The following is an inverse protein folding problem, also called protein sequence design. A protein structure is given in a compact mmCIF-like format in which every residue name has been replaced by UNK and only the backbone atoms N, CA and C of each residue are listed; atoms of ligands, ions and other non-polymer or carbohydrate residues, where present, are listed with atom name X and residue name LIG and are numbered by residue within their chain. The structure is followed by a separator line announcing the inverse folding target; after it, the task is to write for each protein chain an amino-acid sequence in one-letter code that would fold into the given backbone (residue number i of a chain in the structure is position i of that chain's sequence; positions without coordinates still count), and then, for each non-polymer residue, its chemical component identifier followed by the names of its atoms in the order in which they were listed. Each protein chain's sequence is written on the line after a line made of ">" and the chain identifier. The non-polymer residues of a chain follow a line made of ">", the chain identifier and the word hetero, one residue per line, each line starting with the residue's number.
data_IF_426092269056
#
_entry.id   IF_426092269056
#
_cell.length_a   1.000
_cell.length_b   1.000
_cell.length_c   1.000
_cell.angle_alpha   90.00
_cell.angle_beta   90.00
_cell.angle_gamma   90.00
#
_symmetry.space_group_name_H-M   'P 1'
#
loop_
_entity.id
_entity.type
_entity.pdbx_description
1 polymer ?
#
# COMPACT_ATOMS: atom_id res chain seq x y z
N UNK A 1 -2.07 -22.15 -4.45
CA UNK A 1 -2.87 -21.38 -4.64
C UNK A 1 -2.80 -19.61 -3.15
N UNK A 2 -2.16 -18.99 -3.50
CA UNK A 2 -2.30 -17.67 -2.73
C UNK A 2 -3.34 -17.75 -2.22
N UNK A 3 -3.65 -17.19 -1.01
CA UNK A 3 -4.48 -16.01 -0.58
C UNK A 3 -4.48 -15.05 -0.38
N UNK A 4 -5.59 -13.86 -0.60
CA UNK A 4 -5.31 -12.51 -0.61
C UNK A 4 -4.14 -12.47 0.29
N UNK A 5 -4.65 -12.55 1.66
CA UNK A 5 -3.07 -11.97 2.60
C UNK A 5 -1.75 -12.34 1.66
N UNK A 6 -1.78 -13.43 1.27
CA UNK A 6 -0.05 -13.66 0.56
C UNK A 6 -0.05 -12.55 -0.99
N UNK A 7 -1.49 -12.42 -1.37
CA UNK A 7 -1.50 -11.41 -2.75
C UNK A 7 -1.18 -10.20 -2.39
N UNK A 8 -1.46 -9.94 -1.02
CA UNK A 8 -1.37 -8.30 -0.40
C UNK A 8 0.29 -7.65 -0.66
N UNK A 9 1.13 -8.98 0.09
CA UNK A 9 2.26 -8.77 0.16
C UNK A 9 3.03 -8.69 -1.33
N UNK A 10 2.50 -9.28 -1.75
CA UNK A 10 3.15 -9.45 -3.39
C UNK A 10 3.02 -8.16 -3.50
N UNK A 11 1.64 -7.01 -3.74
CA UNK A 11 1.24 -6.12 -3.94
C UNK A 11 2.55 -5.38 -3.71
N UNK A 12 2.52 -5.02 -2.01
CA UNK A 12 3.49 -4.23 -1.04
C UNK A 12 4.92 -4.51 -1.97
N UNK A 13 5.08 -5.62 -1.76
CA UNK A 13 6.36 -5.42 -2.81
C UNK A 13 6.72 -4.69 -4.07
N UNK A 14 6.18 -5.10 -4.70
CA UNK A 14 5.62 -4.35 -6.36
C UNK A 14 6.18 -2.94 -5.96
N UNK A 15 5.22 -2.32 -5.25
CA UNK A 15 5.17 -0.99 -4.85
C UNK A 15 6.76 -0.43 -4.23
N UNK A 16 6.80 -1.48 -3.50
CA UNK A 16 8.10 -0.77 -2.86
C UNK A 16 9.12 -0.67 -3.58
N UNK A 17 9.30 -1.66 -4.90
CA UNK A 17 10.30 -1.37 -5.85
C UNK A 17 10.35 -0.63 -7.00
N UNK A 18 8.58 -0.15 -7.21
CA UNK A 18 7.95 1.00 -8.36
C UNK A 18 8.63 2.31 -7.60
N UNK A 19 8.21 2.49 -6.26
CA UNK A 19 9.19 3.72 -5.21
C UNK A 19 10.58 3.61 -5.35
N UNK A 20 10.85 2.73 -5.14
CA UNK A 20 12.68 2.79 -5.42
C UNK A 20 13.49 3.36 -6.64
N UNK A 21 12.41 2.35 -7.63
CA UNK A 21 13.08 3.08 -8.76
C UNK A 21 12.79 4.14 -9.53
N UNK A 22 11.73 5.01 -9.21
CA UNK A 22 11.53 5.94 -9.47
C UNK A 22 12.21 7.17 -8.66
N UNK A 23 12.33 6.28 -7.33
CA UNK A 23 12.94 8.03 -6.78
C UNK A 23 14.89 7.88 -7.37
N UNK A 24 14.93 6.94 -7.80
CA UNK A 24 16.55 6.63 -8.12
C UNK A 24 16.31 7.22 -9.79
N UNK A 25 15.36 7.20 -10.45
CA UNK A 25 15.03 7.63 -12.04
C UNK A 25 15.84 6.60 -12.64
N UNK A 26 15.31 5.89 -12.74
CA UNK A 26 15.43 4.41 -12.97
C UNK A 26 14.30 3.50 -13.93
N UNK A 27 14.41 3.14 -15.21
CA UNK A 27 13.51 2.70 -16.07
C UNK A 27 12.83 1.81 -15.52
N UNK A 28 11.71 1.09 -15.81
CA UNK A 28 11.45 -0.15 -15.29
C UNK A 28 10.17 -0.58 -15.96
N UNK A 29 10.38 -1.90 -16.09
CA UNK A 29 8.92 -2.79 -16.59
C UNK A 29 8.30 -3.28 -16.18
N UNK A 30 6.95 -2.38 -15.35
CA UNK A 30 5.93 -3.07 -14.32
C UNK A 30 5.45 -4.18 -14.39
N UNK A 31 4.88 -4.88 -15.61
CA UNK A 31 5.13 -6.65 -16.05
C UNK A 31 5.78 -7.08 -15.63
N UNK A 32 7.35 -6.51 -15.80
CA UNK A 32 8.35 -7.80 -15.31
C UNK A 32 8.52 -8.05 -14.18
N UNK A 33 8.33 -6.56 -13.30
CA UNK A 33 8.19 -6.43 -12.05
C UNK A 33 7.39 -7.81 -11.00
N UNK A 34 6.44 -7.41 -11.70
CA UNK A 34 5.17 -8.54 -11.03
C UNK A 34 5.05 -9.78 -10.95
N UNK A 35 6.20 -10.21 -12.62
CA UNK A 35 6.70 -11.34 -13.08
C UNK A 35 7.10 -11.84 -12.10
N UNK A 36 8.15 -11.21 -11.39
CA UNK A 36 9.09 -11.35 -10.43
C UNK A 36 8.66 -12.06 -9.22
N UNK A 37 7.49 -11.70 -9.08
CA UNK A 37 6.90 -11.55 -7.51
C UNK A 37 6.29 -12.70 -7.59
N UNK A 38 5.00 -12.69 -8.79
CA UNK A 38 4.33 -13.78 -9.00
C UNK A 38 4.44 -14.42 -10.80
N UNK A 39 4.28 -15.21 -11.01
CA UNK A 39 4.91 -16.24 -12.14
C UNK A 39 3.16 -15.86 -13.14
N UNK A 40 2.01 -16.37 -12.34
CA UNK A 40 0.83 -16.87 -12.97
C UNK A 40 0.11 -15.45 -13.06
N UNK A 41 -0.41 -14.96 -13.92
CA UNK A 41 -1.22 -13.43 -14.18
C UNK A 41 -2.00 -13.44 -12.48
N UNK A 42 -2.64 -12.19 -12.07
CA UNK A 42 -3.85 -12.60 -11.06
C UNK A 42 -4.67 -10.70 -11.57
N UNK A 43 -5.35 -11.16 -11.19
CA UNK A 43 -6.47 -10.07 -11.51
C UNK A 43 -6.18 -9.02 -10.64
N UNK A 44 -6.07 -9.41 -9.21
CA UNK A 44 -6.27 -8.74 -8.27
C UNK A 44 -5.15 -7.98 -8.10
N UNK A 45 -4.10 -8.80 -7.86
CA UNK A 45 -2.66 -7.74 -7.81
C UNK A 45 -2.62 -7.28 -9.13
N UNK A 46 -2.67 -7.58 -10.45
CA UNK A 46 -2.47 -6.34 -11.32
C UNK A 46 -3.77 -4.97 -11.23
N UNK A 47 -5.02 -5.28 -10.92
CA UNK A 47 -5.33 -4.16 -10.94
C UNK A 47 -5.08 -3.45 -9.78
N UNK A 48 -5.00 -4.02 -8.36
CA UNK A 48 -3.91 -2.91 -6.83
C UNK A 48 -3.43 -2.51 -7.51
N UNK A 49 -1.73 -2.65 -8.31
CA UNK A 49 -1.14 -2.46 -8.56
C UNK A 49 -0.78 -1.13 -9.35
N UNK A 50 -1.89 -1.47 -10.59
CA UNK A 50 -2.46 -0.61 -11.27
C UNK A 50 -2.98 0.62 -10.79
N UNK A 51 -3.83 0.71 -10.22
CA UNK A 51 -4.76 1.58 -8.78
C UNK A 51 -4.05 2.34 -7.90
N UNK A 52 -3.30 1.39 -7.39
CA UNK A 52 -2.35 2.31 -6.29
C UNK A 52 -1.06 3.82 -7.34
N UNK A 53 -0.63 3.15 -8.72
CA UNK A 53 0.00 3.57 -9.27
C UNK A 53 -0.45 4.99 -10.00
N UNK A 54 -1.65 4.76 -9.96
CA UNK A 54 -2.59 6.03 -10.69
C UNK A 54 -2.83 6.75 -9.96
N UNK A 55 -3.74 6.24 -8.23
CA UNK A 55 -4.61 7.08 -7.75
C UNK A 55 -2.85 7.76 -6.27
N UNK A 56 -1.55 7.43 -7.28
CA UNK A 56 -0.95 7.75 -5.89
C UNK A 56 -0.36 9.03 -5.53
N UNK A 57 -0.82 9.90 -6.17
CA UNK A 57 -0.86 11.47 -5.75
C UNK A 57 -2.05 11.86 -4.54
N UNK A 58 -2.92 10.99 -5.20
CA UNK A 58 -4.48 11.33 -4.04
C UNK A 58 -4.03 10.19 -2.81
N UNK A 59 -3.30 9.15 -2.92
CA UNK A 59 -3.06 8.77 -1.99
C UNK A 59 -2.26 9.27 -1.23
N UNK A 60 -1.18 9.57 -1.40
CA UNK A 60 -0.32 10.51 -0.46
C UNK A 60 -1.05 11.63 -0.13
N UNK A 61 -1.60 12.17 -0.63
CA UNK A 61 -2.07 13.36 -0.15
C UNK A 61 -2.97 12.89 1.30
N UNK A 62 -3.68 12.46 0.72
CA UNK A 62 -4.48 11.47 1.83
C UNK A 62 -3.83 11.07 3.19
N UNK A 63 -2.70 10.35 3.02
CA UNK A 63 -1.85 10.05 4.01
C UNK A 63 -1.53 10.96 4.42
N UNK A 64 -1.06 12.40 4.25
CA UNK A 64 -0.33 13.25 4.70
C UNK A 64 -1.46 14.24 5.55
N UNK A 65 -2.43 14.02 4.66
CA UNK A 65 -3.52 14.64 5.44
C UNK A 65 -4.05 14.30 7.13
N UNK A 66 -3.29 13.22 7.10
CA UNK A 66 -3.76 12.44 8.32
C UNK A 66 -2.62 11.81 9.02
N UNK A 67 -1.53 11.81 8.77
CA UNK A 67 0.20 12.25 9.10
C UNK A 67 0.24 12.97 10.26
N UNK A 68 0.59 12.51 11.79
CA UNK A 68 1.25 13.61 12.38
C UNK A 68 2.50 14.05 12.45
N UNK A 69 3.32 15.11 12.37
CA UNK A 69 4.63 15.44 12.90
C UNK A 69 5.52 14.55 11.22
N UNK A 70 5.32 13.69 10.65
CA UNK A 70 5.41 13.58 9.08
C UNK A 70 4.95 13.33 8.32
N UNK A 71 5.10 13.26 7.05
CA UNK A 71 4.58 13.05 6.03
C UNK A 71 5.24 11.90 5.11
N UNK A 72 4.43 11.43 4.34
CA UNK A 72 4.38 9.92 3.82
C UNK A 72 5.77 9.99 3.26
N UNK A 73 6.27 10.41 2.52
CA UNK A 73 7.88 10.57 1.82
C UNK A 73 8.78 10.45 3.01
N UNK A 74 8.83 10.83 4.30
CA UNK A 74 10.00 10.52 5.02
C UNK A 74 9.47 9.01 5.90
N UNK A 75 8.73 8.59 5.70
CA UNK A 75 8.79 7.17 5.79
C UNK A 75 9.78 5.92 4.74
N UNK A 76 9.97 5.18 5.99
CA UNK A 76 10.60 3.62 4.77
C UNK A 76 10.14 3.60 3.60
N UNK A 77 10.73 3.06 2.45
CA UNK A 77 9.71 2.72 1.09
C UNK A 77 9.11 1.36 1.31
N UNK A 78 8.80 0.78 2.58
CA UNK A 78 8.00 -0.66 2.95
C UNK A 78 7.16 0.05 3.57
N UNK A 79 7.22 0.87 4.69
CA UNK A 79 6.23 1.65 5.30
C UNK A 79 4.91 2.29 4.60
N UNK A 80 5.83 3.37 3.48
CA UNK A 80 4.91 3.93 2.36
C UNK A 80 4.30 2.79 1.87
N UNK A 81 4.60 1.76 1.00
CA UNK A 81 4.09 0.99 -0.06
C UNK A 81 2.70 0.38 1.04
N UNK A 82 3.16 -0.24 2.66
CA UNK A 82 1.80 -0.89 3.26
C UNK A 82 0.71 0.41 3.39
N UNK A 83 1.03 1.86 3.96
CA UNK A 83 0.03 2.35 3.93
C UNK A 83 -0.49 2.97 2.67
N UNK A 84 0.00 3.27 1.44
CA UNK A 84 -0.70 3.07 0.39
C UNK A 84 -1.49 1.90 0.37
N UNK A 85 -1.35 1.26 0.12
CA UNK A 85 -2.17 -0.23 0.00
C UNK A 85 -3.14 -0.11 0.81
N UNK A 86 -3.02 0.16 1.84
CA UNK A 86 -4.55 0.10 3.05
C UNK A 86 -5.49 1.21 2.67
N UNK A 87 -4.58 2.61 1.86
CA UNK A 87 -5.60 3.52 1.66
C UNK A 87 -5.98 3.26 0.65
N UNK A 88 -5.38 3.02 -0.23
CA UNK A 88 -6.47 1.92 -1.74
C UNK A 88 -7.17 1.33 -1.76
N UNK A 89 -6.89 0.39 -0.91
CA UNK A 89 -8.68 -0.51 -0.19
C UNK A 89 -9.31 0.14 0.37
N UNK A 90 -9.16 0.94 1.08
CA UNK A 90 -10.72 1.78 1.37
C UNK A 90 -11.03 2.41 0.82
N UNK A 91 -10.47 2.87 -0.09
CA UNK A 91 -10.91 4.58 -1.13
C UNK A 91 -11.42 3.99 -2.59
N UNK A 92 -10.73 2.64 -2.53
CA UNK A 92 -10.99 3.17 -4.38
C UNK A 92 -11.24 1.67 -4.74
N UNK A 93 -11.91 0.19 -3.56
CA UNK A 93 -12.27 -0.63 -3.70
C UNK A 93 -13.52 -1.28 -3.04
N UNK A 94 -14.39 -2.53 -3.07
CA UNK A 94 -15.19 -2.76 -2.25
C UNK A 94 -14.67 -3.81 -1.16
N UNK A 95 -13.08 -4.01 -0.53
CA UNK A 95 -12.65 -4.16 0.35
C UNK A 95 -13.71 -3.56 1.39
N UNK A 96 -14.49 -4.56 2.40
CA UNK A 96 -14.53 -4.17 3.56
C UNK A 96 -13.51 -3.51 4.76
N UNK A 97 -13.94 -2.41 5.08
CA UNK A 97 -12.99 -1.41 5.78
C UNK A 97 -12.46 -1.86 6.47
N UNK A 98 -12.98 -2.88 7.66
CA UNK A 98 -12.39 -3.68 8.40
C UNK A 98 -10.80 -4.57 7.98
N UNK A 99 -11.30 -5.47 7.17
CA UNK A 99 -10.47 -6.24 6.28
C UNK A 99 -9.12 -5.11 5.86
N UNK A 100 -9.40 -3.92 5.20
CA UNK A 100 -8.58 -3.36 4.66
C UNK A 100 -7.32 -2.63 5.87
N UNK A 101 -8.39 -2.27 6.81
CA UNK A 101 -7.30 -1.97 8.32
C UNK A 101 -6.01 -3.24 8.84
N UNK A 102 -6.66 -4.17 8.89
CA UNK A 102 -6.47 -5.50 9.28
C UNK A 102 -5.35 -6.11 8.53
N UNK A 103 -5.41 -5.86 7.15
CA UNK A 103 -4.04 -6.94 6.59
C UNK A 103 -2.83 -5.86 6.72
N UNK A 104 -3.51 -4.41 6.49
CA UNK A 104 -2.27 -3.25 6.48
C UNK A 104 -1.67 -3.88 7.82
N UNK A 105 -2.10 -3.64 9.16
CA UNK A 105 -1.70 -4.11 10.02
C UNK A 105 -0.79 -4.82 10.38
N UNK A 106 -1.25 -6.49 9.58
CA UNK A 106 -0.68 -8.06 9.37
C UNK A 106 0.87 -7.71 8.63
N UNK A 107 0.55 -6.70 7.74
CA UNK A 107 1.55 -6.36 7.09
C UNK A 107 2.53 -5.86 7.94
N UNK A 108 2.58 -4.59 8.62
CA UNK A 108 3.22 -3.44 9.55
C UNK A 108 4.16 -4.52 10.88
N UNK A 109 3.34 -5.22 10.97
CA UNK A 109 3.64 -6.48 11.59
C UNK A 109 4.54 -6.79 11.44
N UNK A 110 5.07 -7.60 10.35
CA UNK A 110 5.87 -8.64 9.93
C UNK A 110 7.07 -7.39 9.10
N UNK A 111 6.69 -6.30 8.77
CA UNK A 111 8.12 -5.16 7.70
C UNK A 111 8.47 -4.06 8.71
N UNK A 112 7.31 -3.79 9.65
CA UNK A 112 7.61 -2.44 10.26
C UNK A 112 7.76 -2.73 12.13
N UNK A 113 8.41 -1.76 12.71
CA UNK A 113 8.48 -1.51 13.72
C UNK A 113 6.86 -1.50 14.41
N UNK A 114 6.76 -1.68 16.12
CA UNK A 114 5.40 -0.98 17.08
C UNK A 114 4.97 0.43 16.77
N UNK A 115 6.09 0.71 16.95
CA UNK A 115 5.46 2.66 16.37
C UNK A 115 4.92 2.75 15.54
N UNK A 116 5.27 2.27 13.99
CA UNK A 116 5.00 2.51 12.65
C UNK A 116 3.77 1.30 12.62
N UNK A 117 3.76 0.51 13.13
CA UNK A 117 2.37 -0.07 13.36
C UNK A 117 1.11 0.65 13.98
N UNK A 118 1.45 1.45 14.91
CA UNK A 118 0.10 2.23 15.48
C UNK A 118 0.28 3.59 14.57
N UNK A 119 1.29 3.39 13.82
CA UNK A 119 0.63 5.15 13.07
C UNK A 119 0.11 4.83 11.87
N UNK A 120 0.26 3.53 11.52
CA UNK A 120 -0.45 3.34 9.97
C UNK A 120 -1.98 2.98 10.72
N UNK A 121 -2.37 2.07 11.50
CA UNK A 121 -3.43 1.85 12.51
C UNK A 121 -4.40 3.31 12.42
N UNK A 122 -3.36 4.42 13.08
CA UNK A 122 -4.15 5.62 13.41
C UNK A 122 -4.81 6.37 12.51
N UNK A 123 -3.96 6.33 11.30
CA UNK A 123 -3.77 6.86 9.87
C UNK A 123 -5.38 6.31 8.88
N UNK A 124 -5.38 5.24 9.35
CA UNK A 124 -6.19 4.42 8.52
C UNK A 124 -7.37 4.57 9.25
N UNK A 125 -7.92 4.37 10.41
CA UNK A 125 -8.95 4.55 11.27
C UNK A 125 -9.45 5.90 10.94
N UNK A 126 -8.64 6.94 11.26
CA UNK A 126 -9.12 8.14 10.79
C UNK A 126 -9.78 8.49 9.41
N UNK A 127 -9.34 7.87 8.24
CA UNK A 127 -9.51 7.89 6.75
C UNK A 127 -11.17 6.89 6.94
N UNK A 128 -10.98 6.19 7.35
CA UNK A 128 -12.15 5.32 7.73
C UNK A 128 -13.12 5.83 8.00
N UNK A 129 -13.20 6.72 9.28
CA UNK A 129 -14.00 7.72 10.00
C UNK A 129 -14.48 8.76 9.41
N UNK A 130 -13.44 9.95 8.77
CA UNK A 130 -13.79 11.19 7.97
C UNK A 130 -13.40 11.11 6.65
N UNK A 131 -13.39 10.25 5.98
CA UNK A 131 -13.65 10.09 4.57
C UNK A 131 -14.45 9.57 3.74
N UNK A 132 -15.36 9.84 2.57
CA UNK A 132 -16.24 9.26 2.09
C UNK A 132 -15.65 8.32 0.78
N UNK A 133 -16.11 7.43 0.53
CA UNK A 133 -15.87 6.35 -0.39
C UNK A 133 -16.13 7.06 -1.97
#
# INVERSE_FOLDING_TARGET
>A
MKNRSELREIIMKVIYQVNILEETKLDYDLSDLIKEQLEVKNDFVNQSVDGIIEHKKEIYSLANKYLTYWTIDRLNKVDQAILALGIYELMYTDTPSVVAINEAIELSKVYSDESVTKMINGVLDKIYHEEEK
#
